data_IF_298857107752
#
_entry.id   IF_298857107752
#
_cell.length_a   1.000
_cell.length_b   1.000
_cell.length_c   1.000
_cell.angle_alpha   90.00
_cell.angle_beta   90.00
_cell.angle_gamma   90.00
#
_symmetry.space_group_name_H-M   'P 1'
#
loop_
_entity.id
_entity.type
_entity.pdbx_description
1 polymer ?
#
# COMPACT_ATOMS: atom_id res chain seq x y z
N UNK A 1 -21.49 27.21 21.87
CA UNK A 1 -20.62 26.13 22.31
C UNK A 1 -19.86 25.88 20.80
N UNK A 2 -18.72 25.77 20.56
CA UNK A 2 -17.77 25.19 19.17
C UNK A 2 -18.10 23.72 19.10
N UNK A 3 -18.51 23.18 17.90
CA UNK A 3 -18.46 21.64 17.42
C UNK A 3 -17.42 21.58 17.17
N UNK A 4 -17.25 20.06 16.88
CA UNK A 4 -15.75 19.33 16.82
C UNK A 4 -15.90 19.31 15.44
N UNK A 5 -14.35 19.86 15.33
CA UNK A 5 -13.66 20.04 13.75
C UNK A 5 -12.72 19.21 13.31
N UNK A 6 -12.67 18.48 11.62
CA UNK A 6 -11.34 18.06 11.63
C UNK A 6 -10.43 19.67 11.36
N UNK A 7 -8.79 19.26 11.21
CA UNK A 7 -7.81 19.91 10.61
C UNK A 7 -7.56 19.13 9.03
N UNK A 8 -5.90 19.17 8.88
CA UNK A 8 -5.58 18.49 8.07
C UNK A 8 -5.49 17.09 8.27
N UNK A 9 -5.54 16.48 7.08
CA UNK A 9 -4.85 14.83 7.14
C UNK A 9 -4.16 14.53 5.81
N UNK A 10 -3.24 14.18 5.98
CA UNK A 10 -2.57 12.91 5.31
C UNK A 10 -2.37 11.53 5.02
N UNK A 11 -1.88 10.88 4.11
CA UNK A 11 -1.36 9.88 3.91
C UNK A 11 -0.08 9.78 3.89
N UNK A 12 0.15 8.49 4.31
CA UNK A 12 1.74 8.42 4.30
C UNK A 12 2.43 7.21 4.09
N UNK A 13 3.38 6.45 3.98
CA UNK A 13 3.63 5.31 4.08
C UNK A 13 3.33 4.53 5.33
N UNK A 14 4.37 5.38 6.55
CA UNK A 14 3.95 5.19 7.82
C UNK A 14 4.13 6.20 8.34
N UNK A 15 3.63 5.97 10.02
CA UNK A 15 3.67 6.87 10.77
C UNK A 15 3.87 6.36 12.56
N UNK A 16 4.11 7.20 13.62
CA UNK A 16 4.64 6.74 14.71
C UNK A 16 4.40 7.96 15.89
N UNK A 17 3.23 7.48 16.38
CA UNK A 17 3.47 8.52 17.61
C UNK A 17 4.71 8.37 18.77
N UNK A 18 5.42 9.79 19.27
CA UNK A 18 6.22 9.84 19.72
C UNK A 18 5.58 10.03 21.34
N UNK A 19 6.65 9.83 22.35
CA UNK A 19 5.98 9.86 24.17
C UNK A 19 6.10 11.61 24.40
N UNK A 20 6.65 12.44 23.29
CA UNK A 20 5.93 13.84 23.27
C UNK A 20 4.88 14.27 22.85
N UNK A 21 3.82 13.09 22.24
CA UNK A 21 2.83 13.66 21.29
C UNK A 21 2.83 14.25 20.49
N UNK A 22 3.47 14.15 19.68
CA UNK A 22 4.24 14.46 18.15
C UNK A 22 3.89 13.29 17.09
N UNK A 23 3.61 13.21 15.73
CA UNK A 23 3.43 11.94 15.02
C UNK A 23 4.75 12.58 14.08
N UNK A 24 6.02 11.00 13.75
CA UNK A 24 6.27 11.37 13.06
C UNK A 24 5.88 10.61 11.71
N UNK A 25 5.85 11.42 10.29
CA UNK A 25 5.41 10.94 9.59
C UNK A 25 6.52 10.90 8.44
N UNK A 26 6.36 9.26 7.89
CA UNK A 26 7.44 8.93 6.82
C UNK A 26 6.48 8.69 5.25
N UNK A 27 7.01 9.45 4.01
CA UNK A 27 6.73 9.25 3.19
C UNK A 27 5.30 9.91 2.67
N UNK A 28 4.85 10.92 2.54
CA UNK A 28 3.83 11.94 2.17
C UNK A 28 3.37 11.41 0.61
N UNK A 29 2.13 11.09 0.77
CA UNK A 29 2.00 10.83 -1.33
C UNK A 29 0.54 11.19 -1.40
N UNK A 30 0.28 11.14 -2.42
CA UNK A 30 -1.36 11.74 -3.16
C UNK A 30 -1.11 10.46 -4.22
N UNK A 31 -0.22 9.53 -4.47
CA UNK A 31 -0.58 9.03 -5.31
C UNK A 31 0.01 7.57 -5.17
N UNK A 32 -0.76 6.31 -5.56
CA UNK A 32 -0.42 4.59 -4.99
C UNK A 32 -0.29 4.25 -6.52
N UNK A 33 0.66 3.58 -6.76
CA UNK A 33 1.38 3.43 -8.25
C UNK A 33 1.17 1.72 -8.00
N UNK A 34 0.50 1.21 -9.22
CA UNK A 34 -0.11 -0.06 -9.08
C UNK A 34 0.90 -0.73 -10.75
N UNK A 35 1.01 -2.32 -10.88
CA UNK A 35 1.34 -3.10 -11.95
C UNK A 35 0.28 -4.00 -12.10
N UNK A 36 -0.59 -4.22 -11.81
CA UNK A 36 -1.77 -5.06 -11.83
C UNK A 36 -2.80 -5.04 -10.94
N UNK A 37 -3.73 -5.05 -11.29
CA UNK A 37 -5.14 -5.06 -10.42
C UNK A 37 -6.02 -6.78 -10.01
N UNK A 38 -6.57 -7.10 -9.25
CA UNK A 38 -6.44 -6.37 -8.08
C UNK A 38 -5.26 -6.21 -6.80
N UNK A 39 -4.43 -4.79 -5.96
CA UNK A 39 -4.04 -4.60 -5.50
C UNK A 39 -3.93 -4.46 -4.16
N UNK A 40 -3.32 -4.83 -3.76
CA UNK A 40 -3.55 -4.37 -2.07
C UNK A 40 -2.25 -3.82 -1.86
N UNK A 41 -2.73 -2.72 -0.49
CA UNK A 41 -1.91 -1.72 -0.17
C UNK A 41 -2.14 -1.45 1.02
N UNK A 42 -1.02 -0.99 1.97
CA UNK A 42 -0.48 -0.73 3.28
C UNK A 42 -0.15 0.70 2.91
N UNK A 43 -0.83 1.41 4.24
CA UNK A 43 -0.75 2.69 4.50
C UNK A 43 -1.23 3.44 5.35
N UNK A 44 -0.19 4.13 6.28
CA UNK A 44 -1.35 5.42 7.47
C UNK A 44 -1.83 6.37 6.92
N UNK A 45 -2.92 6.66 7.71
CA UNK A 45 -3.33 8.18 7.54
C UNK A 45 -3.46 9.04 9.10
N UNK A 46 -2.89 10.16 8.52
CA UNK A 46 -2.50 10.85 10.08
C UNK A 46 -3.66 12.22 9.86
N UNK A 47 -4.10 12.13 11.07
CA UNK A 47 -5.48 13.79 10.66
C UNK A 47 -5.63 13.95 11.98
N UNK A 48 -5.95 15.43 12.00
CA UNK A 48 -6.22 16.01 13.13
C UNK A 48 -7.96 16.18 13.95
N UNK A 49 -8.51 16.34 14.66
CA UNK A 49 -9.45 16.88 15.30
C UNK A 49 -9.12 17.59 16.09
N UNK A 50 -10.00 18.78 16.20
CA UNK A 50 -10.09 19.96 17.13
C UNK A 50 -11.38 20.33 18.07
N UNK A 51 -11.42 20.57 19.06
CA UNK A 51 -12.58 20.97 20.16
C UNK A 51 -13.64 20.06 20.41
N UNK A 52 -13.20 18.70 20.74
CA UNK A 52 -13.82 17.83 21.40
C UNK A 52 -14.56 17.91 22.21
N UNK A 53 -15.86 17.85 22.79
CA UNK A 53 -16.41 18.42 24.04
C UNK A 53 -17.17 17.32 24.20
N UNK A 54 -17.54 16.21 23.47
CA UNK A 54 -18.55 15.13 24.00
C UNK A 54 -18.73 13.71 22.97
N UNK A 55 -18.58 12.66 23.89
CA UNK A 55 -18.85 11.67 22.94
C UNK A 55 -19.09 11.71 21.26
N UNK A 56 -18.20 10.85 20.39
CA UNK A 56 -18.58 11.12 19.05
C UNK A 56 -17.47 9.80 18.44
N UNK A 57 -18.12 9.49 17.26
CA UNK A 57 -17.35 8.26 16.54
C UNK A 57 -17.20 9.04 14.96
N UNK A 58 -15.95 9.13 14.74
CA UNK A 58 -15.22 8.99 13.73
C UNK A 58 -15.64 8.06 12.67
N UNK A 59 -16.04 7.76 11.66
CA UNK A 59 -16.38 6.79 10.29
C UNK A 59 -15.36 7.38 9.20
N UNK A 60 -14.51 6.59 9.19
CA UNK A 60 -13.23 6.49 7.67
C UNK A 60 -13.71 5.80 6.96
N UNK A 61 -14.47 6.56 5.80
CA UNK A 61 -14.77 5.56 4.44
C UNK A 61 -14.04 5.77 3.09
N UNK A 62 -13.58 5.04 2.16
CA UNK A 62 -12.95 5.41 1.13
C UNK A 62 -14.30 5.06 -0.40
N UNK A 63 -13.86 6.28 -1.32
CA UNK A 63 -14.53 6.32 -2.35
C UNK A 63 -13.74 6.74 -3.31
N UNK A 64 -14.21 6.03 -4.73
CA UNK A 64 -13.91 6.17 -5.94
C UNK A 64 -14.64 7.37 -6.86
N UNK A 65 -13.89 8.17 -7.41
CA UNK A 65 -14.53 9.20 -7.71
C UNK A 65 -15.19 8.72 -9.35
N UNK A 66 -16.85 9.28 -9.00
CA UNK A 66 -18.22 9.11 -10.28
C UNK A 66 -18.58 7.52 -9.69
N UNK A 67 -18.14 7.15 -8.61
CA UNK A 67 -18.58 6.10 -8.16
C UNK A 67 -19.64 6.83 -6.56
N UNK A 68 -21.11 5.73 -7.28
CA UNK A 68 -21.97 6.56 -5.95
C UNK A 68 -21.74 5.61 -4.47
N UNK A 69 -21.14 4.50 -4.65
CA UNK A 69 -20.90 3.14 -3.60
C UNK A 69 -19.45 4.02 -2.51
N UNK A 70 -19.80 3.75 -1.30
CA UNK A 70 -18.53 4.32 -0.35
C UNK A 70 -18.35 3.09 0.27
N UNK A 71 -17.08 3.19 0.18
CA UNK A 71 -16.94 1.56 1.44
C UNK A 71 -16.49 2.30 3.40
N UNK A 72 -17.01 1.80 4.49
CA UNK A 72 -16.60 2.05 5.26
C UNK A 72 -15.03 1.31 5.80
N UNK A 73 -14.04 2.01 6.16
CA UNK A 73 -12.71 1.10 6.04
C UNK A 73 -12.09 1.12 7.29
N UNK A 74 -12.65 1.95 8.57
CA UNK A 74 -12.49 2.24 10.05
C UNK A 74 -13.58 2.82 10.71
N UNK A 75 -13.77 3.17 11.63
CA UNK A 75 -14.82 3.48 12.45
C UNK A 75 -13.81 3.69 14.07
N UNK A 76 -13.39 5.54 14.71
CA UNK A 76 -13.12 5.40 16.20
C UNK A 76 -13.86 5.76 16.55
N UNK A 77 -14.55 5.15 17.66
CA UNK A 77 -15.30 6.12 19.12
C UNK A 77 -14.06 6.88 19.68
N UNK A 78 -14.66 7.49 20.34
CA UNK A 78 -14.14 8.98 21.09
C UNK A 78 -14.69 8.80 22.15
N UNK A 79 -14.71 8.40 23.17
CA UNK A 79 -15.48 8.86 24.81
C UNK A 79 -14.90 9.92 25.09
N UNK A 80 -16.15 10.82 25.32
CA UNK A 80 -16.92 12.07 25.98
C UNK A 80 -15.54 12.45 27.17
N UNK A 81 -14.60 13.36 26.91
CA UNK A 81 -13.31 13.64 27.66
C UNK A 81 -14.03 14.82 28.52
N UNK A 82 -13.24 14.98 30.01
CA UNK A 82 -13.25 15.65 31.13
C UNK A 82 -13.34 17.28 30.71
N UNK A 83 -12.55 17.04 29.57
CA UNK A 83 -12.23 19.02 29.36
C UNK A 83 -12.02 19.18 27.88
N UNK A 84 -12.17 20.35 27.42
CA UNK A 84 -11.76 19.97 25.39
C UNK A 84 -10.65 19.85 24.91
N UNK A 85 -10.80 18.80 24.21
CA UNK A 85 -9.47 18.32 23.78
C UNK A 85 -9.47 18.54 22.26
N UNK A 86 -7.76 18.62 21.75
CA UNK A 86 -7.75 18.25 20.54
C UNK A 86 -6.82 17.07 20.50
N UNK A 87 -6.97 16.59 19.17
CA UNK A 87 -6.36 15.38 19.46
C UNK A 87 -5.75 15.01 18.01
N UNK A 88 -4.54 14.21 17.66
CA UNK A 88 -4.20 13.59 15.94
C UNK A 88 -4.43 12.11 16.36
N UNK A 89 -5.28 11.48 15.24
CA UNK A 89 -5.51 10.30 14.95
C UNK A 89 -4.33 9.88 13.78
N UNK A 90 -3.94 8.50 14.45
CA UNK A 90 -2.91 7.66 13.13
C UNK A 90 -3.87 6.33 13.09
N UNK A 91 -3.46 6.09 12.03
CA UNK A 91 -4.44 4.66 11.63
C UNK A 91 -3.42 4.11 10.07
N UNK A 92 -3.23 2.87 10.70
CA UNK A 92 -2.76 2.14 9.63
C UNK A 92 -4.33 1.67 8.45
N UNK A 93 -4.09 1.85 7.30
CA UNK A 93 -5.06 1.40 6.56
C UNK A 93 -4.99 -0.04 5.66
N UNK A 94 -4.92 -0.71 5.02
CA UNK A 94 -5.18 -1.74 4.46
C UNK A 94 -6.24 -1.84 3.59
N UNK A 95 -6.20 -1.59 2.42
CA UNK A 95 -7.29 -1.93 1.18
C UNK A 95 -6.46 -2.73 -0.33
N UNK A 96 -7.62 -3.10 -1.17
CA UNK A 96 -7.64 -3.58 -2.21
C UNK A 96 -8.10 -3.01 -3.23
N UNK A 97 -7.61 -2.36 -4.02
CA UNK A 97 -7.67 -1.87 -5.22
C UNK A 97 -8.40 -2.72 -6.07
N UNK A 98 -9.15 -2.84 -7.12
CA UNK A 98 -9.93 -3.37 -8.09
C UNK A 98 -9.45 -2.93 -9.75
N UNK A 99 -9.30 -1.09 -9.19
CA UNK A 99 -8.98 -0.50 -10.53
C UNK A 99 -8.37 0.69 -9.98
N UNK A 100 -7.46 1.53 -11.38
CA UNK A 100 -6.88 2.87 -11.44
C UNK A 100 -8.15 3.56 -11.06
N UNK A 101 -8.00 4.88 -10.56
CA UNK A 101 -8.29 6.37 -10.57
C UNK A 101 -8.28 7.23 -9.80
N UNK A 102 -9.68 8.22 -9.59
CA UNK A 102 -8.96 8.88 -8.40
C UNK A 102 -9.74 8.69 -6.98
N UNK A 103 -9.08 8.45 -6.00
CA UNK A 103 -10.08 8.14 -4.58
C UNK A 103 -9.91 9.32 -3.48
N UNK A 104 -10.79 8.72 -2.55
CA UNK A 104 -11.03 9.92 -1.89
C UNK A 104 -10.84 9.11 -0.19
N UNK A 105 -10.32 9.22 0.58
CA UNK A 105 -10.29 9.51 2.35
C UNK A 105 -11.09 10.35 2.81
N UNK A 106 -12.35 9.87 3.21
CA UNK A 106 -13.23 10.53 3.93
C UNK A 106 -13.57 10.52 5.55
N UNK A 107 -13.20 11.16 5.74
CA UNK A 107 -13.15 11.18 7.27
C UNK A 107 -14.39 12.23 7.73
N UNK A 108 -15.15 11.45 8.77
CA UNK A 108 -16.71 12.47 8.97
C UNK A 108 -17.13 12.11 10.64
N UNK A 109 -17.50 12.58 11.34
CA UNK A 109 -18.54 12.34 12.72
C UNK A 109 -19.75 11.85 12.15
N UNK A 110 -20.18 11.25 13.18
CA UNK A 110 -21.71 10.32 13.09
C UNK A 110 -22.30 11.30 13.58
N UNK A 111 -22.39 12.11 14.52
CA UNK A 111 -22.96 13.00 15.34
C UNK A 111 -23.02 14.32 15.12
N UNK A 112 -22.09 14.22 14.73
CA UNK A 112 -21.82 16.36 14.31
C UNK A 112 -21.70 16.25 12.71
N UNK A 113 -21.86 17.21 12.08
CA UNK A 113 -21.72 17.45 11.24
C UNK A 113 -19.98 18.22 10.90
N UNK A 114 -19.20 17.66 10.17
CA UNK A 114 -18.19 18.00 10.16
C UNK A 114 -17.44 16.70 8.85
N UNK A 115 -16.88 16.98 8.22
CA UNK A 115 -15.85 16.29 7.05
C UNK A 115 -14.56 16.43 6.63
N UNK A 116 -13.50 16.00 6.58
CA UNK A 116 -12.46 15.87 5.81
C UNK A 116 -12.00 14.86 4.52
N UNK A 117 -11.80 15.63 3.37
CA UNK A 117 -11.72 15.45 1.81
C UNK A 117 -10.39 15.11 1.91
N UNK A 118 -9.91 13.62 1.85
CA UNK A 118 -8.22 13.61 1.44
C UNK A 118 -8.11 12.70 -0.36
N UNK A 119 -7.87 13.60 -0.91
CA UNK A 119 -7.99 13.18 -2.52
C UNK A 119 -6.64 12.22 -2.36
N UNK A 120 -6.53 11.11 -3.62
CA UNK A 120 -5.37 10.50 -4.17
C UNK A 120 -5.70 9.68 -5.21
N UNK A 121 -4.68 9.55 -6.05
CA UNK A 121 -4.77 8.88 -7.37
C UNK A 121 -4.23 7.26 -6.83
N UNK A 122 -4.92 6.43 -7.81
CA UNK A 122 -4.41 4.99 -7.95
C UNK A 122 -3.86 5.03 -9.34
N UNK A 123 -2.70 4.55 -9.99
CA UNK A 123 -2.60 4.80 -11.09
C UNK A 123 -1.70 3.47 -11.69
N UNK A 124 -2.12 3.25 -12.39
CA UNK A 124 -1.56 2.12 -13.46
C UNK A 124 -0.15 2.44 -14.02
N UNK A 125 0.86 1.85 -13.78
CA UNK A 125 2.17 2.48 -14.37
C UNK A 125 2.58 1.04 -15.38
N UNK A 126 2.95 1.42 -16.40
CA UNK A 126 4.06 0.20 -17.36
C UNK A 126 4.66 -1.07 -17.05
N UNK A 127 4.51 -1.99 -17.62
CA UNK A 127 5.22 -3.08 -17.09
C UNK A 127 6.99 -3.17 -16.99
N UNK A 128 7.38 -3.53 -15.95
CA UNK A 128 9.12 -3.22 -15.75
C UNK A 128 9.73 -4.47 -16.61
N UNK A 129 10.04 -4.11 -18.11
CA UNK A 129 10.11 -4.81 -19.26
C UNK A 129 12.10 -4.52 -18.56
N UNK A 130 13.19 -5.59 -18.42
CA UNK A 130 14.58 -5.48 -19.06
C UNK A 130 14.95 -5.75 -20.30
N UNK A 131 16.04 -4.61 -20.82
CA UNK A 131 16.05 -4.43 -21.51
C UNK A 131 17.82 -5.25 -22.17
N UNK A 132 17.73 -5.62 -23.35
CA UNK A 132 18.87 -6.74 -23.34
C UNK A 132 20.39 -6.11 -22.94
N UNK A 133 20.22 -4.81 -23.11
CA UNK A 133 21.53 -4.23 -22.57
C UNK A 133 21.52 -4.75 -20.85
N UNK A 134 20.57 -4.42 -20.10
CA UNK A 134 20.38 -4.67 -19.12
C UNK A 134 21.11 -6.75 -18.51
N UNK A 135 20.22 -7.19 -19.13
CA UNK A 135 20.57 -8.86 -19.36
C UNK A 135 21.95 -8.82 -19.46
N UNK A 136 22.93 -8.41 -20.61
CA UNK A 136 23.93 -8.35 -20.92
C UNK A 136 24.98 -7.78 -19.64
N UNK A 137 24.38 -6.84 -18.92
CA UNK A 137 24.98 -6.49 -18.15
C UNK A 137 25.04 -7.15 -16.66
N UNK A 138 23.98 -8.26 -16.25
CA UNK A 138 23.57 -8.65 -15.14
C UNK A 138 24.95 -9.92 -15.33
N UNK A 139 24.46 -10.80 -17.03
CA UNK A 139 25.25 -11.95 -17.13
C UNK A 139 26.54 -12.16 -16.77
N UNK A 140 27.44 -11.09 -17.13
CA UNK A 140 28.50 -10.26 -16.75
C UNK A 140 29.11 -10.04 -15.18
N UNK A 141 27.97 -9.74 -14.64
CA UNK A 141 28.24 -9.38 -13.19
C UNK A 141 27.26 -10.48 -11.90
N UNK A 142 26.81 -11.23 -12.73
CA UNK A 142 26.30 -12.42 -11.70
C UNK A 142 26.22 -12.57 -10.60
N UNK A 143 27.73 -12.69 -10.39
CA UNK A 143 28.24 -13.02 -9.29
C UNK A 143 28.17 -12.08 -7.98
N UNK A 144 28.26 -10.25 -8.28
CA UNK A 144 28.12 -9.85 -7.03
C UNK A 144 26.98 -8.85 -7.57
N UNK A 145 26.27 -8.96 -7.96
CA UNK A 145 24.71 -8.58 -7.80
C UNK A 145 23.79 -9.42 -7.82
N UNK A 146 22.67 -8.86 -7.17
CA UNK A 146 21.59 -9.80 -6.98
C UNK A 146 20.73 -9.48 -7.62
N UNK A 147 20.35 -10.15 -8.43
CA UNK A 147 19.85 -10.60 -10.31
C UNK A 147 18.23 -11.32 -9.97
N UNK A 148 18.16 -11.98 -8.26
CA UNK A 148 17.00 -12.70 -7.91
C UNK A 148 16.41 -11.95 -6.77
N UNK A 149 14.94 -11.87 -6.31
CA UNK A 149 14.31 -11.91 -5.54
C UNK A 149 13.59 -12.52 -4.89
N UNK A 150 13.47 -13.70 -3.64
CA UNK A 150 12.43 -14.28 -3.61
C UNK A 150 11.02 -13.53 -2.67
N UNK A 151 10.30 -13.96 -2.41
CA UNK A 151 9.10 -13.03 -1.65
C UNK A 151 8.12 -14.42 -1.32
N UNK A 152 7.96 -14.29 -0.07
CA UNK A 152 6.52 -14.84 1.12
C UNK A 152 5.89 -14.90 0.41
N UNK A 153 5.02 -15.66 0.36
CA UNK A 153 3.20 -14.96 -0.12
C UNK A 153 2.67 -15.85 0.94
N UNK A 154 2.25 -15.27 1.34
CA UNK A 154 0.26 -15.98 2.57
C UNK A 154 -0.72 -16.27 1.35
N UNK A 155 -1.62 -17.68 1.83
CA UNK A 155 -2.45 -17.51 0.74
C UNK A 155 -3.67 -16.97 1.77
N UNK A 156 -4.39 -16.03 1.46
CA UNK A 156 -5.63 -14.77 2.49
C UNK A 156 -6.36 -15.50 2.94
N UNK A 157 -6.88 -17.26 2.42
CA UNK A 157 -8.06 -17.78 3.03
C UNK A 157 -7.36 -19.13 4.25
N UNK A 158 -6.36 -19.55 3.57
CA UNK A 158 -5.66 -20.82 4.35
C UNK A 158 -4.38 -20.59 5.08
N UNK A 159 -3.86 -19.59 5.05
CA UNK A 159 -2.39 -18.98 5.41
C UNK A 159 -1.47 -19.70 5.06
N UNK A 160 -1.41 -20.97 4.38
CA UNK A 160 -0.66 -21.47 3.68
C UNK A 160 0.50 -20.60 2.88
N UNK A 161 1.81 -20.49 2.86
CA UNK A 161 3.03 -20.23 2.81
C UNK A 161 3.64 -20.99 1.44
N UNK A 162 3.64 -19.48 -0.22
CA UNK A 162 4.59 -20.09 -1.01
C UNK A 162 5.51 -19.22 -1.21
N UNK A 163 6.92 -19.62 -1.81
CA UNK A 163 7.83 -18.63 -2.09
C UNK A 163 7.91 -18.83 -3.33
N UNK A 164 8.02 -17.55 -4.02
CA UNK A 164 7.89 -16.53 -5.45
C UNK A 164 9.33 -16.22 -5.35
N UNK A 165 9.95 -16.96 -6.87
CA UNK A 165 11.40 -15.98 -7.10
C UNK A 165 10.65 -15.40 -8.63
N UNK A 166 11.42 -14.21 -8.33
CA UNK A 166 11.72 -13.34 -9.85
C UNK A 166 13.00 -12.95 -10.03
N UNK A 167 13.34 -13.30 -11.41
CA UNK A 167 15.00 -13.11 -11.74
C UNK A 167 15.29 -12.39 -13.27
N UNK A 168 15.92 -11.37 -13.37
CA UNK A 168 16.61 -10.62 -14.37
C UNK A 168 16.76 -11.59 -15.48
N UNK A 169 17.31 -12.47 -15.17
CA UNK A 169 17.72 -13.93 -16.10
C UNK A 169 16.10 -14.86 -16.35
N UNK A 170 15.82 -14.99 -17.28
CA UNK A 170 14.53 -15.82 -17.37
C UNK A 170 14.83 -17.26 -17.82
N UNK A 171 15.74 -17.64 -18.12
CA UNK A 171 16.61 -19.14 -18.34
C UNK A 171 16.50 -19.70 -17.42
N UNK A 172 17.29 -19.08 -16.03
CA UNK A 172 17.47 -19.67 -14.92
C UNK A 172 16.09 -20.91 -14.15
N UNK A 173 16.25 -21.39 -13.69
CA UNK A 173 15.52 -22.26 -13.06
C UNK A 173 15.73 -21.50 -10.95
N UNK A 174 14.44 -21.53 -10.75
CA UNK A 174 14.17 -21.13 -9.57
C UNK A 174 14.54 -21.48 -8.71
N UNK A 175 15.49 -20.70 -7.32
CA UNK A 175 16.16 -21.31 -6.15
C UNK A 175 15.42 -22.01 -5.10
N UNK A 176 16.01 -23.28 -4.65
CA UNK A 176 15.49 -23.78 -3.37
C UNK A 176 14.38 -24.09 -3.69
N UNK A 177 13.14 -24.46 -4.10
CA UNK A 177 11.70 -24.84 -4.07
C UNK A 177 11.29 -24.29 -4.29
N UNK A 178 11.50 -22.82 -4.91
CA UNK A 178 10.44 -21.49 -4.95
C UNK A 178 9.81 -21.35 -6.76
N UNK A 179 8.85 -20.79 -6.47
CA UNK A 179 7.81 -20.96 -7.66
C UNK A 179 8.18 -19.88 -8.68
N UNK A 180 8.04 -20.19 -9.83
CA UNK A 180 8.28 -18.78 -10.71
C UNK A 180 6.59 -18.11 -10.66
N UNK A 181 6.55 -16.47 -10.77
CA UNK A 181 5.71 -15.94 -10.80
C UNK A 181 4.75 -16.46 -12.04
N UNK A 182 3.84 -16.84 -11.80
CA UNK A 182 2.89 -17.24 -13.63
C UNK A 182 2.83 -16.17 -14.35
N UNK A 183 2.84 -16.12 -15.62
CA UNK A 183 3.01 -15.07 -16.92
C UNK A 183 1.25 -13.76 -16.65
N UNK A 184 0.65 -14.74 -16.91
CA UNK A 184 -0.39 -14.09 -16.13
C UNK A 184 -1.36 -13.29 -15.06
N UNK A 185 0.29 -13.73 -13.60
CA UNK A 185 -0.24 -13.34 -12.68
C UNK A 185 -1.29 -13.98 -11.43
N UNK A 186 -1.23 -15.01 -11.77
CA UNK A 186 -2.79 -15.36 -11.43
C UNK A 186 -1.75 -16.99 -10.65
N UNK A 187 -2.05 -17.19 -9.47
CA UNK A 187 -1.37 -18.46 -9.12
C UNK A 187 -2.41 -19.32 -8.24
N UNK A 188 -3.36 -20.44 -8.33
CA UNK A 188 -4.39 -21.12 -7.37
C UNK A 188 -3.66 -21.64 -6.35
N UNK A 189 -3.80 -21.63 -5.19
CA UNK A 189 -3.33 -22.31 -4.13
C UNK A 189 -3.80 -23.72 -4.11
N UNK A 190 -2.76 -24.60 -3.78
CA UNK A 190 -2.86 -25.96 -3.70
C UNK A 190 -3.63 -26.38 -2.92
N UNK A 191 -3.88 -25.91 -1.14
CA UNK A 191 -4.53 -26.59 -0.37
C UNK A 191 -5.76 -26.18 -0.21
N UNK A 192 -6.31 -24.47 -0.64
CA UNK A 192 -7.78 -24.14 -0.53
C UNK A 192 -8.22 -24.03 -2.06
N UNK A 193 -7.72 -23.84 -3.48
CA UNK A 193 -7.93 -23.54 -4.24
C UNK A 193 -8.25 -21.85 -4.58
N UNK A 194 -8.09 -21.45 -3.69
CA UNK A 194 -8.28 -19.56 -3.79
C UNK A 194 -7.13 -19.20 -4.95
N UNK A 195 -7.77 -18.14 -5.82
CA UNK A 195 -6.79 -18.08 -6.77
C UNK A 195 -5.86 -16.41 -6.02
N UNK A 196 -4.98 -16.52 -5.77
CA UNK A 196 -4.18 -15.55 -5.37
C UNK A 196 -3.55 -14.24 -6.49
N UNK A 197 -3.66 -13.06 -6.59
CA UNK A 197 -3.34 -12.20 -7.49
C UNK A 197 -2.14 -11.60 -7.12
N UNK A 198 -0.86 -11.90 -8.11
CA UNK A 198 0.50 -11.75 -7.93
C UNK A 198 0.95 -10.78 -8.85
N UNK A 199 0.46 -10.06 -9.87
CA UNK A 199 0.82 -9.11 -11.02
C UNK A 199 1.48 -8.15 -10.46
N UNK A 200 0.87 -7.35 -9.42
CA UNK A 200 1.30 -5.90 -8.87
C UNK A 200 2.55 -6.15 -7.90
N UNK A 201 2.48 -7.63 -7.39
CA UNK A 201 3.73 -8.07 -6.36
C UNK A 201 4.92 -8.07 -7.32
N UNK A 202 4.54 -8.94 -8.19
CA UNK A 202 6.02 -9.14 -9.34
C UNK A 202 6.38 -8.10 -10.01
N UNK A 203 5.56 -6.87 -10.45
CA UNK A 203 5.50 -5.49 -10.92
C UNK A 203 6.45 -5.15 -9.95
N UNK A 204 6.22 -5.49 -8.41
CA UNK A 204 6.86 -3.93 -7.43
C UNK A 204 8.57 -4.94 -7.20
N UNK A 205 8.35 -6.20 -7.23
CA UNK A 205 10.28 -6.87 -7.43
C UNK A 205 10.49 -6.21 -8.66
N UNK A 206 9.75 -6.95 -10.02
CA UNK A 206 10.69 -5.75 -10.94
C UNK A 206 11.08 -4.67 -10.87
N UNK A 207 10.44 -3.61 -10.41
CA UNK A 207 10.77 -2.20 -10.63
C UNK A 207 11.84 -2.24 -9.07
N UNK A 208 11.83 -3.14 -8.43
CA UNK A 208 13.23 -2.69 -7.19
C UNK A 208 14.10 -3.27 -8.24
N UNK A 209 13.95 -4.35 -8.67
CA UNK A 209 15.56 -4.92 -9.60
C UNK A 209 16.03 -4.48 -10.98
N UNK A 210 14.95 -2.93 -11.38
CA UNK A 210 15.48 -2.22 -12.21
C UNK A 210 16.28 -0.99 -11.83
N UNK A 211 15.72 -0.81 -10.58
CA UNK A 211 16.50 0.41 -10.01
C UNK A 211 17.63 0.04 -9.31
N UNK A 212 18.10 -1.00 -8.65
CA UNK A 212 19.08 -1.67 -8.09
C UNK A 212 20.32 -2.10 -9.33
N UNK A 213 19.55 -2.32 -10.77
CA UNK A 213 20.75 -2.16 -12.13
C UNK A 213 20.79 -0.75 -11.93
N UNK A 214 19.90 0.57 -11.79
CA UNK A 214 20.52 1.57 -11.98
C UNK A 214 21.76 1.88 -11.55
N UNK A 215 21.91 1.77 -9.98
CA UNK A 215 23.08 1.98 -8.94
C UNK A 215 24.34 1.26 -9.69
N UNK A 216 24.11 -0.08 -10.16
CA UNK A 216 25.01 -0.87 -11.03
C UNK A 216 25.96 0.18 -12.25
N UNK A 217 24.74 0.64 -13.10
CA UNK A 217 25.29 1.82 -14.22
C UNK A 217 26.04 2.30 -13.39
N UNK A 218 25.61 3.43 -12.37
CA UNK A 218 26.54 4.70 -11.86
C UNK A 218 27.81 4.10 -11.48
N UNK A 219 28.07 3.19 -11.04
CA UNK A 219 29.44 2.87 -10.30
C UNK A 219 30.60 2.02 -11.61
N UNK A 220 30.03 1.91 -12.74
CA UNK A 220 30.98 1.38 -13.99
C UNK A 220 30.75 2.07 -14.76
#
# INVERSE_FOLDING_TARGET
MMKPRFGAGQICDSSKTQSSGKVDIVGIFTRINSWGFPCTRNWSLVFSVFDITDSTTIIISLKKRRVKSQKTIATIDISKPEKKIDKLFNINIMHTFDSEGMYEIICSFKEHNGRLSIPFKVQFLEWPTFTNKEIKLVEKYKKSFPYKINVSINCENCSHIYIFEESILADEEPSGGAIRFPDDGHFTCSDCENTINLKDIQGRIRSSLKENLKILKKEN
#
